data_IF_166304100522
#
_entry.id   IF_166304100522
#
_cell.length_a   1.000
_cell.length_b   1.000
_cell.length_c   1.000
_cell.angle_alpha   90.00
_cell.angle_beta   90.00
_cell.angle_gamma   90.00
#
_symmetry.space_group_name_H-M   'P 1'
#
loop_
_entity.id
_entity.type
_entity.pdbx_description
1 polymer ?
#
# COMPACT_ATOMS: atom_id res chain seq x y z
N UNK A 1 -1.82 -5.33 -8.49
CA UNK A 1 -1.10 -4.45 -9.26
C UNK A 1 -1.95 -3.03 -8.02
N UNK A 2 -1.03 -1.88 -8.94
CA UNK A 2 -0.89 -0.78 -7.58
C UNK A 2 -1.85 0.27 -8.47
N UNK A 3 -2.60 1.11 -8.03
CA UNK A 3 -3.20 2.07 -8.14
C UNK A 3 -2.86 3.30 -7.59
N UNK A 4 -2.03 3.78 -8.26
CA UNK A 4 -0.92 5.00 -7.31
C UNK A 4 -1.79 6.67 -6.83
N UNK A 5 -2.96 6.56 -7.90
CA UNK A 5 -3.83 8.03 -7.36
C UNK A 5 -5.59 7.34 -7.61
N UNK A 6 -6.04 7.39 -6.38
CA UNK A 6 -7.16 6.60 -6.09
C UNK A 6 -8.12 7.19 -5.74
N UNK A 7 -7.76 8.93 -5.63
CA UNK A 7 -8.67 9.69 -5.01
C UNK A 7 -9.85 10.04 -6.16
N UNK A 8 -11.22 10.07 -5.79
CA UNK A 8 -12.21 10.23 -6.40
C UNK A 8 -12.76 8.98 -6.61
N UNK A 9 -12.20 7.94 -6.71
CA UNK A 9 -12.83 6.48 -6.53
C UNK A 9 -13.84 6.22 -5.60
N UNK A 10 -14.62 5.65 -5.70
CA UNK A 10 -15.64 4.65 -4.79
C UNK A 10 -15.68 3.47 -4.63
N UNK A 11 -16.08 2.93 -3.60
CA UNK A 11 -15.90 1.32 -3.22
C UNK A 11 -16.17 0.76 -4.76
N UNK A 12 -17.50 1.07 -5.25
CA UNK A 12 -18.00 0.47 -6.27
C UNK A 12 -16.89 -0.17 -7.77
N UNK A 13 -16.29 1.71 -8.00
CA UNK A 13 -15.22 1.71 -9.02
C UNK A 13 -13.96 0.76 -8.68
N UNK A 14 -13.53 0.72 -7.29
CA UNK A 14 -12.38 0.44 -6.47
C UNK A 14 -12.58 -1.39 -6.84
N UNK A 15 -13.35 -1.72 -6.77
CA UNK A 15 -13.91 -2.81 -6.57
C UNK A 15 -14.01 -3.65 -8.27
N UNK A 16 -14.93 -2.66 -8.96
CA UNK A 16 -14.93 -2.96 -10.46
C UNK A 16 -13.12 -2.93 -10.89
N UNK A 17 -12.28 -2.22 -10.33
CA UNK A 17 -11.15 -2.33 -11.19
C UNK A 17 -10.14 -3.56 -10.74
N UNK A 18 -10.69 -3.89 -9.50
CA UNK A 18 -9.57 -5.55 -9.10
C UNK A 18 -10.52 -6.19 -9.53
N UNK A 19 -11.53 -6.71 -9.69
CA UNK A 19 -12.15 -7.40 -10.99
C UNK A 19 -11.60 -7.85 -11.84
N UNK A 20 -11.51 -6.48 -12.93
CA UNK A 20 -10.62 -6.43 -14.22
C UNK A 20 -8.92 -7.11 -14.57
N UNK A 21 -8.77 -6.40 -12.90
CA UNK A 21 -7.19 -7.07 -13.13
C UNK A 21 -7.26 -8.07 -13.17
N UNK A 22 -8.54 -9.40 -12.72
CA UNK A 22 -8.18 -10.74 -12.46
C UNK A 22 -6.94 -10.94 -11.73
N UNK A 23 -6.71 -10.29 -10.50
CA UNK A 23 -5.00 -10.50 -9.75
C UNK A 23 -5.69 -11.06 -8.87
N UNK A 24 -5.07 -11.49 -7.56
CA UNK A 24 -5.59 -12.11 -6.15
C UNK A 24 -5.69 -10.86 -5.76
N UNK A 25 -4.74 -9.62 -5.77
CA UNK A 25 -4.90 -8.33 -5.16
C UNK A 25 -4.63 -7.11 -5.79
N UNK A 26 -5.56 -5.42 -6.08
CA UNK A 26 -5.72 -4.98 -6.20
C UNK A 26 -5.41 -3.99 -5.28
N UNK A 27 -4.29 -3.10 -4.86
CA UNK A 27 -4.28 -1.63 -4.00
C UNK A 27 -4.43 -0.43 -4.81
N UNK A 28 -5.04 0.37 -3.76
CA UNK A 28 -4.93 1.41 -4.40
C UNK A 28 -4.50 2.81 -3.03
N UNK A 29 -4.25 3.73 -3.90
CA UNK A 29 -3.19 4.46 -2.93
C UNK A 29 -4.07 5.82 -2.74
N UNK A 30 -4.30 6.42 -1.81
CA UNK A 30 -4.68 7.52 -0.97
C UNK A 30 -3.63 8.50 -0.55
N UNK A 31 -3.13 10.22 -0.55
CA UNK A 31 -2.74 10.85 -0.04
C UNK A 31 -2.64 10.96 1.71
N UNK A 32 -1.65 10.69 2.48
CA UNK A 32 -1.55 10.20 3.65
C UNK A 32 -2.91 11.37 4.65
N UNK A 33 -3.40 10.71 5.68
CA UNK A 33 -4.67 11.82 6.44
C UNK A 33 -3.86 12.43 7.13
N UNK A 34 -2.31 12.10 7.88
CA UNK A 34 -1.62 13.29 8.84
C UNK A 34 -0.39 12.90 8.87
N UNK A 35 0.56 13.09 9.30
CA UNK A 35 1.59 13.40 9.30
C UNK A 35 2.51 12.26 10.14
N UNK A 36 1.61 11.56 10.84
CA UNK A 36 2.36 10.04 10.99
C UNK A 36 2.01 8.98 10.18
N UNK A 37 1.97 9.08 8.90
CA UNK A 37 1.08 8.06 7.96
C UNK A 37 1.87 8.78 6.93
N UNK A 38 2.47 7.74 6.09
CA UNK A 38 3.36 7.98 4.42
C UNK A 38 2.33 8.08 3.71
N UNK A 39 1.53 7.07 3.61
CA UNK A 39 0.30 7.18 2.52
C UNK A 39 -0.97 5.90 3.15
N UNK A 40 -2.33 6.47 2.54
CA UNK A 40 -3.29 5.68 3.24
C UNK A 40 -3.34 4.49 2.09
N UNK A 41 -3.94 3.54 2.16
CA UNK A 41 -4.05 2.26 1.86
C UNK A 41 -5.47 1.33 1.67
N UNK A 42 -5.64 0.65 0.54
CA UNK A 42 -6.99 0.03 0.28
C UNK A 42 -6.44 -1.02 -0.44
N UNK A 43 -7.36 -1.98 -0.28
CA UNK A 43 -6.74 -3.55 -0.87
C UNK A 43 -8.02 -4.30 -1.22
N UNK A 44 -8.33 -4.77 -2.67
CA UNK A 44 -9.48 -5.13 -3.01
C UNK A 44 -8.46 -6.79 -3.77
N UNK A 45 -9.67 -8.03 -3.17
CA UNK A 45 -9.28 -9.34 -4.05
C UNK A 45 -10.77 -8.44 -5.24
N UNK A 46 -10.75 -9.91 -6.13
CA UNK A 46 -11.64 -9.54 -7.07
C UNK A 46 -13.31 -9.63 -7.01
N UNK A 47 -13.61 -10.36 -5.01
CA UNK A 47 -14.87 -10.13 -4.64
C UNK A 47 -15.48 -9.58 -3.92
N UNK A 48 -14.07 -8.22 -3.02
CA UNK A 48 -14.20 -8.26 -1.47
C UNK A 48 -13.04 -6.79 -1.29
N UNK A 49 -13.14 -5.66 -0.69
CA UNK A 49 -12.07 -5.31 0.20
C UNK A 49 -11.27 -6.36 1.35
N UNK A 50 -10.27 -6.24 1.03
CA UNK A 50 -9.31 -7.14 1.90
C UNK A 50 -8.62 -6.22 3.27
N UNK A 51 -9.22 -6.65 4.42
CA UNK A 51 -8.28 -5.95 5.28
C UNK A 51 -6.91 -5.65 5.55
N UNK A 52 -5.92 -6.87 5.10
CA UNK A 52 -4.37 -6.80 4.82
C UNK A 52 -3.93 -8.02 3.71
N UNK A 53 -3.20 -7.86 2.91
CA UNK A 53 -1.84 -8.58 2.90
C UNK A 53 -0.66 -8.28 2.29
N UNK A 54 0.07 -9.29 2.86
CA UNK A 54 1.84 -9.20 2.54
C UNK A 54 2.56 -8.75 1.65
N UNK A 55 2.18 -9.52 0.70
CA UNK A 55 2.89 -9.21 -0.49
C UNK A 55 2.63 -8.06 -1.57
N UNK A 56 1.09 -7.52 -1.14
CA UNK A 56 0.47 -6.63 -1.78
C UNK A 56 0.96 -4.84 -0.97
N UNK A 57 1.24 -5.25 0.36
CA UNK A 57 2.05 -4.36 0.99
C UNK A 57 3.29 -3.95 0.73
N UNK A 58 4.06 -4.96 0.61
CA UNK A 58 5.52 -4.57 0.31
C UNK A 58 5.42 -3.92 -1.42
N UNK A 59 4.56 -4.64 -2.47
CA UNK A 59 4.76 -4.14 -3.85
C UNK A 59 4.27 -3.03 -3.82
N UNK A 60 3.13 -2.44 -2.66
CA UNK A 60 2.81 -0.86 -3.06
C UNK A 60 3.39 0.31 -2.71
N UNK A 61 4.83 -0.39 -1.23
CA UNK A 61 5.64 0.18 -0.64
C UNK A 61 6.82 0.86 -1.62
N UNK A 62 7.25 -0.20 -2.62
CA UNK A 62 8.12 -0.20 -4.07
C UNK A 62 7.16 0.52 -4.90
N UNK A 63 6.54 0.89 -5.19
CA UNK A 63 5.73 1.55 -6.24
C UNK A 63 5.63 2.89 -5.65
N UNK A 64 5.16 3.25 -4.87
CA UNK A 64 5.03 4.58 -4.10
C UNK A 64 6.44 5.23 -3.99
N UNK A 65 7.65 4.34 -3.48
CA UNK A 65 8.71 4.86 -3.18
C UNK A 65 9.35 5.05 -4.54
N UNK A 66 9.28 4.47 -5.74
CA UNK A 66 9.64 4.78 -7.45
C UNK A 66 8.87 5.11 -8.05
N UNK A 67 7.36 6.35 -7.66
CA UNK A 67 6.90 7.84 -7.58
C UNK A 67 6.89 8.96 -7.53
N UNK A 68 8.10 8.71 -6.15
CA UNK A 68 8.48 9.85 -5.17
C UNK A 68 6.92 10.10 -3.85
N UNK A 69 6.02 9.35 -4.48
CA UNK A 69 4.82 9.84 -3.42
C UNK A 69 4.84 9.75 -1.70
N UNK A 70 6.08 9.06 -1.25
CA UNK A 70 6.24 9.00 -0.18
C UNK A 70 7.83 8.83 0.00
N UNK A 71 8.00 9.16 0.99
CA UNK A 71 9.86 8.87 1.54
C UNK A 71 9.71 8.34 3.06
N UNK A 72 10.60 7.12 3.40
CA UNK A 72 11.19 6.70 4.39
C UNK A 72 11.33 7.76 5.38
N UNK A 73 10.80 7.73 6.74
CA UNK A 73 11.44 8.87 7.79
C UNK A 73 11.83 7.55 8.52
N UNK A 74 13.34 8.02 8.87
CA UNK A 74 14.26 7.45 9.78
C UNK A 74 14.52 5.69 9.19
N UNK A 75 14.33 5.70 7.95
CA UNK A 75 13.87 4.08 7.27
C UNK A 75 12.63 3.62 7.80
N UNK A 76 12.07 4.76 8.04
CA UNK A 76 10.20 3.93 8.02
C UNK A 76 9.50 4.73 7.22
N UNK A 77 9.01 3.85 6.61
CA UNK A 77 7.79 4.18 5.57
C UNK A 77 6.32 3.36 6.74
N UNK A 78 5.18 4.70 6.84
CA UNK A 78 4.11 4.06 7.27
C UNK A 78 2.58 4.01 6.32
N UNK A 79 2.14 2.78 5.99
CA UNK A 79 0.75 2.38 5.19
C UNK A 79 0.31 2.39 6.52
N UNK A 80 -1.24 3.00 6.00
CA UNK A 80 -2.15 3.34 6.97
C UNK A 80 -3.35 2.62 5.86
N UNK A 81 -3.82 1.45 6.85
CA UNK A 81 -4.65 0.85 6.28
C UNK A 81 -6.10 0.29 6.94
N UNK A 82 -7.17 -0.40 5.98
CA UNK A 82 -8.30 -0.41 7.25
C UNK A 82 -7.98 -1.46 8.80
N UNK A 83 -6.96 -2.08 8.42
CA UNK A 83 -6.24 -3.03 9.51
C UNK A 83 -5.60 -2.32 10.49
N UNK A 84 -5.38 -1.05 10.52
CA UNK A 84 -4.52 -0.03 10.74
C UNK A 84 -3.27 0.44 10.25
N UNK A 85 -2.13 0.76 11.32
CA UNK A 85 -0.86 1.42 10.80
C UNK A 85 0.03 0.28 10.67
N UNK A 86 0.68 0.01 9.32
CA UNK A 86 1.57 -1.09 9.25
C UNK A 86 2.84 0.05 9.52
N UNK A 87 3.82 -0.05 9.77
CA UNK A 87 5.48 0.34 9.38
C UNK A 87 5.65 -0.66 8.92
N UNK A 88 6.08 -0.69 7.62
CA UNK A 88 7.64 -0.82 7.00
C UNK A 88 9.19 -0.54 7.01
N UNK A 89 10.09 -1.59 7.09
CA UNK A 89 11.48 -1.08 7.40
C UNK A 89 12.00 -1.09 5.71
N UNK A 90 12.55 0.10 5.51
CA UNK A 90 13.17 0.61 3.83
C UNK A 90 14.83 0.92 4.63
N UNK A 91 15.04 0.09 3.81
CA UNK A 91 17.06 0.05 3.91
C UNK A 91 17.33 0.04 2.14
N UNK A 92 18.47 1.31 2.13
CA UNK A 92 19.33 1.31 0.77
C UNK A 92 20.89 0.79 1.36
N UNK A 93 20.90 -0.12 0.45
CA UNK A 93 22.36 -0.56 1.04
C UNK A 93 23.05 -0.78 -0.98
N UNK A 94 23.94 -0.48 -1.05
CA UNK A 94 24.99 -0.59 -2.95
C UNK A 94 23.84 -0.29 -3.73
N UNK A 95 22.69 0.39 -3.65
CA UNK A 95 22.10 0.82 -4.49
C UNK A 95 20.96 0.10 -4.79
N UNK A 96 20.59 -1.19 -3.70
CA UNK A 96 19.66 -1.78 -3.61
C UNK A 96 18.99 -1.74 -2.70
N UNK A 97 17.43 -1.61 -2.56
CA UNK A 97 16.32 -1.52 -1.87
C UNK A 97 15.48 -2.34 -1.21
N UNK A 98 15.69 -2.41 -0.15
CA UNK A 98 15.35 -3.74 1.14
C UNK A 98 13.96 -3.48 1.29
N UNK A 99 12.84 -3.88 1.62
CA UNK A 99 11.15 -3.42 2.33
C UNK A 99 10.84 -4.74 3.09
N UNK A 100 11.02 -4.60 4.42
CA UNK A 100 10.34 -5.55 5.07
C UNK A 100 9.68 -4.95 6.54
N UNK A 101 8.72 -5.80 6.34
CA UNK A 101 7.31 -5.93 7.01
C UNK A 101 7.14 -6.52 8.42
N UNK A 102 6.41 -6.45 9.07
CA UNK A 102 6.17 -7.15 10.37
C UNK A 102 4.62 -7.38 10.08
N UNK A 103 4.33 -8.47 9.59
CA UNK A 103 3.25 -9.19 9.94
C UNK A 103 1.91 -8.70 11.19
N UNK A 104 1.42 -8.48 11.21
CA UNK A 104 0.29 -8.19 12.86
C UNK A 104 0.23 -9.44 13.47
N UNK A 105 0.27 -9.83 14.04
CA UNK A 105 -0.21 -10.91 15.15
C UNK A 105 -1.86 -11.10 15.10
N UNK A 106 -2.36 -12.27 14.27
CA UNK A 106 -3.44 -12.23 14.34
C UNK A 106 -4.52 -13.00 15.71
#
# INVERSE_FOLDING_TARGET
>A
AVVLDAQGLDDAAMQAIARWTKLPETTFVFPAADAHTSYRLRMFSPQKEVPFAGHPSVGTAHAVLEAGLAAPVEGVLVQDGIAGQLPLRVEQRNGHRSIAIRTPHA
#
